data_IF_129764814118
#
_entry.id   IF_129764814118
#
_cell.length_a   1.000
_cell.length_b   1.000
_cell.length_c   1.000
_cell.angle_alpha   90.00
_cell.angle_beta   90.00
_cell.angle_gamma   90.00
#
_symmetry.space_group_name_H-M   'P 1'
#
loop_
_entity.id
_entity.type
_entity.pdbx_description
1 polymer ?
#
# COMPACT_ATOMS: atom_id res chain seq x y z
N UNK A 1 13.11 -27.54 10.13
CA UNK A 1 12.89 -26.72 11.29
C UNK A 1 12.29 -25.48 10.51
N UNK A 2 10.93 -24.93 10.40
CA UNK A 2 10.28 -23.82 10.54
C UNK A 2 8.69 -23.75 10.81
N UNK A 3 8.49 -24.14 12.15
CA UNK A 3 7.06 -23.90 12.51
C UNK A 3 6.67 -22.69 12.55
N UNK A 4 5.75 -21.89 10.97
CA UNK A 4 5.41 -20.69 11.24
C UNK A 4 4.27 -20.98 12.58
N UNK A 5 4.19 -19.94 13.26
CA UNK A 5 3.78 -19.65 14.14
C UNK A 5 2.41 -19.91 13.49
N UNK A 6 1.04 -20.57 13.52
CA UNK A 6 -0.73 -20.02 13.47
C UNK A 6 -0.65 -19.65 14.83
N UNK A 7 -0.52 -17.95 14.35
CA UNK A 7 -1.03 -17.49 15.51
C UNK A 7 -2.34 -17.83 15.92
N UNK A 8 -2.62 -17.52 17.32
CA UNK A 8 -3.77 -18.10 18.10
C UNK A 8 -4.95 -17.59 17.60
N UNK A 9 -6.05 -18.95 16.92
CA UNK A 9 -6.94 -18.78 16.23
C UNK A 9 -8.03 -17.78 16.82
N UNK A 10 -8.34 -17.95 17.82
CA UNK A 10 -9.17 -17.16 19.19
C UNK A 10 -8.68 -15.93 18.90
N UNK A 11 -7.60 -15.02 18.69
CA UNK A 11 -6.91 -13.87 18.58
C UNK A 11 -8.18 -13.02 17.15
N UNK A 12 -7.83 -13.87 16.23
CA UNK A 12 -8.37 -13.41 14.92
C UNK A 12 -9.09 -13.53 14.97
N UNK A 13 -10.65 -14.17 15.43
CA UNK A 13 -12.17 -14.47 15.82
C UNK A 13 -12.11 -12.65 16.97
N UNK A 14 -11.70 -12.83 17.47
CA UNK A 14 -12.04 -11.78 18.69
C UNK A 14 -11.88 -10.57 17.66
N UNK A 15 -10.60 -9.84 16.83
CA UNK A 15 -10.64 -9.33 16.12
C UNK A 15 -11.91 -8.68 15.06
N UNK A 16 -12.27 -10.07 14.27
CA UNK A 16 -13.17 -10.13 13.73
C UNK A 16 -14.43 -9.52 14.11
N UNK A 17 -14.64 -10.05 15.53
CA UNK A 17 -16.11 -9.54 16.40
C UNK A 17 -16.14 -7.97 16.45
N UNK A 18 -14.53 -7.61 17.27
CA UNK A 18 -14.74 -6.10 17.28
C UNK A 18 -14.68 -5.28 15.96
N UNK A 19 -14.08 -5.48 14.71
CA UNK A 19 -14.13 -5.27 13.54
C UNK A 19 -15.95 -4.85 13.29
N UNK A 20 -16.34 -5.91 13.02
CA UNK A 20 -17.77 -6.26 12.28
C UNK A 20 -19.06 -5.20 13.96
N UNK A 21 -18.74 -5.42 14.77
CA UNK A 21 -19.37 -4.30 15.63
C UNK A 21 -18.81 -2.89 15.80
N UNK A 22 -17.90 -2.41 15.11
CA UNK A 22 -17.37 -0.86 15.07
C UNK A 22 -17.99 -0.34 14.05
N UNK A 23 -18.97 0.46 14.02
CA UNK A 23 -19.47 1.59 13.38
C UNK A 23 -18.47 2.72 12.75
N UNK A 24 -17.44 2.70 13.01
CA UNK A 24 -16.43 3.76 12.67
C UNK A 24 -15.21 2.82 12.72
N UNK A 25 -14.64 2.52 11.53
CA UNK A 25 -13.18 2.00 11.28
C UNK A 25 -12.03 3.38 10.89
N UNK A 26 -10.98 3.48 11.47
CA UNK A 26 -9.83 4.11 11.16
C UNK A 26 -8.91 3.44 11.01
N UNK A 27 -8.42 2.93 9.43
CA UNK A 27 -6.88 2.27 9.14
C UNK A 27 -5.57 2.91 9.07
N UNK A 28 -5.22 2.90 9.85
CA UNK A 28 -3.67 3.50 9.50
C UNK A 28 -2.78 2.65 8.94
N UNK A 29 -1.99 3.47 7.43
CA UNK A 29 -1.14 2.14 7.07
C UNK A 29 0.31 3.35 6.47
N UNK A 30 0.99 2.04 6.28
CA UNK A 30 1.98 3.16 5.73
C UNK A 30 2.24 1.98 4.21
N UNK A 31 3.82 2.76 4.30
CA UNK A 31 4.39 2.16 3.37
C UNK A 31 4.38 1.10 2.78
N UNK A 32 4.91 0.01 3.94
CA UNK A 32 4.68 -1.25 4.17
C UNK A 32 3.48 -2.29 3.66
N UNK A 33 2.12 -1.84 3.73
CA UNK A 33 0.86 -2.13 2.60
C UNK A 33 1.47 -2.08 1.20
N UNK A 34 2.65 -1.34 0.77
CA UNK A 34 2.67 -0.94 -0.67
C UNK A 34 3.90 -2.15 -1.54
N UNK A 35 4.42 -2.29 -0.09
CA UNK A 35 5.62 -3.50 -0.14
C UNK A 35 5.49 -4.95 -1.69
N UNK A 36 4.22 -5.45 -1.25
CA UNK A 36 4.03 -6.69 -2.35
C UNK A 36 3.39 -5.93 -3.33
N UNK A 37 2.73 -5.05 -3.62
CA UNK A 37 3.00 -4.21 -4.99
C UNK A 37 4.40 -4.09 -5.85
N UNK A 38 4.81 -4.44 -5.60
CA UNK A 38 7.06 -4.22 -6.04
C UNK A 38 7.37 -2.44 -5.77
N UNK A 39 6.55 -1.70 -4.44
CA UNK A 39 6.89 -0.63 -4.61
C UNK A 39 8.55 -1.13 -3.19
N UNK A 40 9.33 -0.03 -3.50
CA UNK A 40 10.34 -0.21 -2.35
C UNK A 40 10.27 0.69 -1.16
N UNK A 41 10.02 0.38 -0.33
CA UNK A 41 10.10 1.30 1.36
C UNK A 41 10.95 1.86 2.08
N UNK A 42 11.33 2.95 2.13
CA UNK A 42 12.03 3.80 2.86
C UNK A 42 12.36 3.26 4.13
N UNK A 43 11.90 2.48 4.37
CA UNK A 43 12.23 1.36 5.88
C UNK A 43 12.56 0.17 5.63
N UNK A 44 12.86 -1.17 6.37
CA UNK A 44 12.94 -2.32 6.42
C UNK A 44 13.83 -3.13 5.92
N UNK A 45 14.54 -4.85 5.62
CA UNK A 45 15.02 -5.35 5.44
C UNK A 45 15.82 -4.70 4.12
N UNK A 46 15.15 -4.57 3.05
CA UNK A 46 15.24 -3.94 1.85
C UNK A 46 15.06 -2.25 1.66
N UNK A 47 14.98 -1.19 3.01
CA UNK A 47 14.86 -0.20 2.84
C UNK A 47 15.49 0.55 2.27
N UNK A 48 15.48 1.72 1.40
CA UNK A 48 16.35 2.46 1.07
C UNK A 48 17.29 3.13 1.83
N UNK A 49 16.64 3.83 2.98
CA UNK A 49 17.75 4.17 4.36
C UNK A 49 18.44 3.21 4.61
N UNK A 50 18.70 1.85 4.35
CA UNK A 50 19.84 1.26 4.73
C UNK A 50 20.79 2.01 4.16
N UNK A 51 20.72 3.10 3.08
CA UNK A 51 21.96 3.27 2.24
C UNK A 51 21.72 4.80 2.15
N UNK A 52 22.93 5.46 3.54
CA UNK A 52 23.71 6.71 4.03
C UNK A 52 23.47 7.22 2.63
N UNK A 53 23.69 7.10 1.18
CA UNK A 53 23.88 8.11 -0.24
C UNK A 53 22.21 8.24 -0.54
N UNK A 54 21.43 7.26 -0.23
CA UNK A 54 19.80 7.16 -0.58
C UNK A 54 19.27 8.13 0.46
N UNK A 55 19.61 8.20 1.70
CA UNK A 55 19.36 9.22 3.16
C UNK A 55 19.09 10.84 2.79
N UNK A 56 20.82 10.81 2.09
CA UNK A 56 20.88 12.34 1.78
C UNK A 56 20.47 12.57 0.62
N UNK A 57 19.91 12.01 -0.63
CA UNK A 57 18.96 12.24 -1.41
C UNK A 57 18.08 12.83 -1.06
N UNK A 58 16.87 12.14 0.10
CA UNK A 58 15.55 12.78 0.70
C UNK A 58 16.16 13.97 1.32
N UNK A 59 16.99 14.80 1.53
CA UNK A 59 17.13 16.01 1.71
C UNK A 59 17.52 17.27 1.06
N UNK A 60 16.94 18.48 1.88
CA UNK A 60 17.07 19.72 1.14
C UNK A 60 18.44 20.29 0.42
N UNK A 61 19.47 20.27 1.36
CA UNK A 61 20.74 20.59 1.17
C UNK A 61 21.02 19.90 -0.31
N UNK A 62 20.94 18.78 -0.76
CA UNK A 62 21.06 17.81 -1.39
C UNK A 62 20.69 18.26 -2.82
N UNK A 63 19.28 18.56 -2.51
CA UNK A 63 18.47 18.84 -3.83
C UNK A 63 18.65 20.25 -4.31
N UNK A 64 19.30 21.57 -3.16
CA UNK A 64 19.96 22.47 -3.75
C UNK A 64 21.60 22.38 -4.26
N UNK A 65 22.46 21.23 -3.57
CA UNK A 65 23.60 21.19 -4.17
C UNK A 65 23.57 20.19 -5.33
N UNK A 66 22.48 19.21 -5.69
CA UNK A 66 22.36 18.86 -6.76
C UNK A 66 21.01 18.49 -7.34
N UNK A 67 20.16 19.08 -8.11
CA UNK A 67 18.80 19.28 -7.89
C UNK A 67 18.67 17.96 -9.42
N UNK A 68 19.78 17.35 -10.35
CA UNK A 68 19.37 16.63 -11.49
C UNK A 68 19.65 14.95 -10.66
N UNK A 69 20.34 14.81 -9.70
CA UNK A 69 20.81 13.59 -9.69
C UNK A 69 19.20 13.48 -8.27
N UNK A 70 18.92 14.51 -7.66
CA UNK A 70 17.63 14.15 -7.02
C UNK A 70 16.49 14.08 -7.81
N UNK A 71 16.44 14.90 -8.62
CA UNK A 71 15.08 14.56 -9.57
C UNK A 71 15.15 13.08 -10.42
N UNK A 72 16.04 12.61 -10.95
CA UNK A 72 16.51 11.55 -11.57
C UNK A 72 16.13 10.32 -10.69
N UNK A 73 16.41 10.61 -9.54
CA UNK A 73 16.65 9.43 -8.34
C UNK A 73 14.72 9.33 -7.91
N UNK A 74 14.28 10.17 -7.88
CA UNK A 74 12.86 10.42 -7.90
C UNK A 74 11.67 10.28 -9.07
N UNK A 75 12.22 10.72 -10.15
CA UNK A 75 11.53 9.85 -11.37
C UNK A 75 11.66 8.51 -11.82
N UNK A 76 12.42 8.07 -11.13
CA UNK A 76 12.38 6.45 -11.63
C UNK A 76 11.30 5.86 -10.73
N UNK A 77 11.48 6.32 -9.49
CA UNK A 77 10.38 5.91 -8.45
C UNK A 77 8.72 6.39 -8.74
N UNK A 78 8.72 7.26 -9.06
CA UNK A 78 7.50 7.86 -9.93
C UNK A 78 7.24 7.06 -11.19
N UNK A 79 8.04 6.57 -12.25
CA UNK A 79 7.84 5.51 -13.08
C UNK A 79 7.60 4.21 -12.54
N UNK A 80 8.37 3.30 -11.35
CA UNK A 80 7.79 2.11 -10.79
C UNK A 80 6.17 2.63 -10.04
N UNK A 81 6.18 3.62 -9.54
CA UNK A 81 4.39 3.82 -9.11
C UNK A 81 3.13 3.72 -9.93
N UNK A 82 3.78 4.17 -11.10
CA UNK A 82 2.60 4.38 -11.99
C UNK A 82 2.86 2.75 -12.92
N UNK A 83 3.49 2.03 -12.75
CA UNK A 83 3.67 0.26 -13.29
C UNK A 83 2.93 -0.29 -11.92
N UNK A 84 2.53 0.01 -10.85
CA UNK A 84 2.61 -1.04 -9.82
C UNK A 84 0.92 -1.12 -9.78
N UNK A 85 0.57 -2.41 -9.27
CA UNK A 85 -1.08 -2.41 -9.43
C UNK A 85 -1.35 -3.04 -7.91
N UNK A 86 -2.45 -2.32 -6.90
CA UNK A 86 -2.98 -2.65 -5.98
C UNK A 86 -3.47 -4.24 -5.36
N UNK A 87 -2.11 -4.83 -4.47
CA UNK A 87 -2.91 -5.88 -4.17
C UNK A 87 -3.75 -6.50 -3.15
N UNK A 88 -3.69 -7.50 -2.72
CA UNK A 88 -4.52 -8.00 -1.67
C UNK A 88 -5.19 -6.91 -0.53
N UNK A 89 -4.14 -6.59 0.33
CA UNK A 89 -4.33 -5.65 1.31
C UNK A 89 -5.42 -4.40 0.82
N UNK A 90 -4.68 -4.01 -0.22
CA UNK A 90 -5.54 -2.59 -0.84
C UNK A 90 -6.89 -3.12 -1.41
N UNK A 91 -7.46 -4.37 -2.05
CA UNK A 91 -8.76 -4.67 -2.14
C UNK A 91 -9.36 -4.69 -0.77
N UNK A 92 -9.07 -5.12 0.17
CA UNK A 92 -9.57 -5.78 1.10
C UNK A 92 -10.09 -4.72 2.08
N UNK A 93 -9.03 -3.28 2.00
CA UNK A 93 -9.36 -2.28 2.80
C UNK A 93 -10.85 -1.25 2.19
N UNK A 94 -10.42 -1.66 0.62
CA UNK A 94 -11.63 -1.00 -0.45
C UNK A 94 -12.89 -1.73 0.08
N UNK A 95 -12.88 -3.07 -0.01
CA UNK A 95 -14.30 -3.55 0.34
C UNK A 95 -15.05 -3.51 1.85
N UNK A 96 -13.74 -3.34 2.69
CA UNK A 96 -13.99 -3.16 4.67
C UNK A 96 -14.40 -1.57 4.05
N UNK A 97 -14.04 -0.70 3.73
CA UNK A 97 -14.85 0.83 3.65
C UNK A 97 -15.99 0.65 2.90
N UNK A 98 -16.60 0.12 2.11
CA UNK A 98 -17.58 0.38 1.19
C UNK A 98 -18.95 -0.38 2.06
N UNK A 99 -18.54 -1.83 2.72
CA UNK A 99 -19.63 -2.02 3.93
C UNK A 99 -19.77 -1.10 5.13
N UNK A 100 -18.66 -0.51 5.78
CA UNK A 100 -19.01 0.47 6.77
C UNK A 100 -19.92 1.33 6.06
N UNK A 101 -19.36 1.98 4.91
CA UNK A 101 -20.66 3.17 4.71
C UNK A 101 -21.72 2.80 3.75
N UNK A 102 -21.92 1.54 3.57
CA UNK A 102 -23.39 1.04 3.59
C UNK A 102 -24.13 0.34 4.28
N UNK A 103 -23.35 0.46 5.47
CA UNK A 103 -24.18 -0.78 6.69
C UNK A 103 -24.77 -1.81 6.24
N UNK A 104 -24.43 -2.37 5.28
CA UNK A 104 -24.44 -3.59 4.62
C UNK A 104 -23.07 -4.47 5.17
N UNK A 105 -23.08 -5.61 5.82
CA UNK A 105 -21.97 -6.31 6.47
C UNK A 105 -22.06 -7.33 5.66
N UNK A 106 -21.79 -7.42 4.29
CA UNK A 106 -21.59 -8.66 3.26
C UNK A 106 -20.33 -8.89 2.76
N UNK A 107 -19.42 -9.65 3.98
CA UNK A 107 -18.61 -9.73 3.06
C UNK A 107 -18.48 -10.63 2.11
N UNK A 108 -17.60 -10.69 0.89
CA UNK A 108 -18.10 -11.49 -0.35
C UNK A 108 -17.30 -12.60 0.18
N UNK A 109 -17.89 -13.90 -0.12
CA UNK A 109 -17.50 -14.98 0.29
C UNK A 109 -16.06 -15.60 -0.32
N UNK A 110 -15.12 -15.78 0.13
CA UNK A 110 -13.71 -15.20 -1.04
C UNK A 110 -13.32 -14.04 -2.11
N UNK A 111 -12.67 -12.81 -1.89
CA UNK A 111 -12.09 -11.80 -2.61
C UNK A 111 -11.74 -12.66 -3.59
N UNK A 112 -12.16 -13.46 -4.61
CA UNK A 112 -11.31 -13.61 -6.05
C UNK A 112 -11.46 -12.51 -6.76
N UNK A 113 -10.66 -11.63 -6.58
CA UNK A 113 -10.37 -10.53 -7.52
C UNK A 113 -9.78 -11.00 -9.06
N UNK A 114 -11.04 -10.75 -10.11
CA UNK A 114 -10.03 -10.79 -11.28
C UNK A 114 -9.73 -9.54 -11.44
N UNK A 115 -7.98 -10.33 -11.97
CA UNK A 115 -6.96 -9.47 -12.49
C UNK A 115 -7.60 -9.13 -14.07
N UNK A 116 -8.17 -8.01 -14.00
CA UNK A 116 -8.50 -7.31 -15.36
C UNK A 116 -8.22 -5.85 -15.16
N UNK A 117 -7.04 -5.25 -15.27
CA UNK A 117 -6.65 -3.86 -15.32
C UNK A 117 -7.63 -3.63 -16.46
N UNK A 118 -8.82 -2.77 -16.55
CA UNK A 118 -9.15 -1.84 -17.62
C UNK A 118 -8.75 -0.51 -17.06
N UNK A 119 -7.63 -0.75 -17.75
CA UNK A 119 -7.02 1.08 -18.04
C UNK A 119 -8.25 1.90 -18.62
N UNK A 120 -8.83 2.31 -17.96
CA UNK A 120 -9.99 3.95 -18.29
C UNK A 120 -8.97 5.15 -18.42
N UNK A 121 -8.17 5.23 -19.51
CA UNK A 121 -7.73 6.56 -19.93
C UNK A 121 -8.50 7.66 -20.38
N UNK A 122 -9.12 8.18 -19.02
CA UNK A 122 -9.28 9.71 -19.08
C UNK A 122 -8.46 10.33 -19.81
N UNK A 123 -8.90 10.95 -21.22
CA UNK A 123 -7.88 11.84 -22.24
C UNK A 123 -8.85 13.17 -21.40
N UNK A 124 -7.57 14.41 -20.54
CA UNK A 124 -8.06 15.35 -20.86
C UNK A 124 -7.62 15.86 -21.71
N UNK A 125 -8.08 16.77 -22.79
CA UNK A 125 -8.03 17.97 -23.31
C UNK A 125 -8.13 19.07 -22.62
N UNK A 126 -6.77 20.28 -22.49
CA UNK A 126 -6.93 21.48 -22.70
C UNK A 126 -6.96 21.98 -23.72
N UNK A 127 -8.24 23.05 -23.79
CA UNK A 127 -8.32 24.20 -25.23
C UNK A 127 -7.76 25.36 -24.26
#
# INVERSE_FOLDING_TARGET
>A
MDGADAGDDSAWSTFADFLESSSRVLCLVGAGLSAPSGLTTWRGTNGLWNDINLRELASPNKFQEDPVTVWSFYGERLLKSLEAQPNAAHHALAALAIEVATGSCTLPPRARFPVHASRTSKKYTFT
#
